data_IF_237268632623
#
_entry.id   IF_237268632623
#
_cell.length_a   1.000
_cell.length_b   1.000
_cell.length_c   1.000
_cell.angle_alpha   90.00
_cell.angle_beta   90.00
_cell.angle_gamma   90.00
#
_symmetry.space_group_name_H-M   'P 1'
#
loop_
_entity.id
_entity.type
_entity.pdbx_description
1 polymer ?
#
# COMPACT_ATOMS: atom_id res chain seq x y z
N UNK A 1 -16.15 -34.28 -8.14
CA UNK A 1 -15.60 -35.00 -7.35
C UNK A 1 -14.20 -35.58 -8.03
N UNK A 2 -13.81 -35.08 -9.29
CA UNK A 2 -12.55 -35.32 -9.78
C UNK A 2 -11.21 -34.05 -8.94
N UNK A 3 -11.91 -33.08 -9.03
CA UNK A 3 -10.70 -32.27 -8.42
C UNK A 3 -10.12 -32.41 -7.24
N UNK A 4 -10.71 -32.75 -6.08
CA UNK A 4 -9.77 -33.55 -4.76
C UNK A 4 -8.24 -34.38 -5.16
N UNK A 5 -8.80 -35.34 -6.41
CA UNK A 5 -8.06 -36.19 -6.79
C UNK A 5 -6.58 -36.25 -7.49
N UNK A 6 -6.98 -35.19 -8.23
CA UNK A 6 -5.81 -34.13 -8.96
C UNK A 6 -4.41 -33.74 -7.85
N UNK A 7 -5.36 -32.98 -6.70
CA UNK A 7 -4.14 -32.08 -5.99
C UNK A 7 -3.49 -33.64 -4.97
N UNK A 8 -4.09 -34.28 -4.71
CA UNK A 8 -3.41 -35.14 -3.99
C UNK A 8 -2.43 -35.96 -5.06
N UNK A 9 -2.31 -35.97 -6.12
CA UNK A 9 -1.22 -36.65 -7.20
C UNK A 9 -0.03 -35.78 -7.24
N UNK A 10 -0.18 -34.16 -7.07
CA UNK A 10 0.79 -33.60 -7.62
C UNK A 10 1.57 -33.15 -6.19
N UNK A 11 1.02 -32.96 -4.72
CA UNK A 11 1.61 -32.95 -3.72
C UNK A 11 2.49 -34.47 -3.30
N UNK A 12 2.01 -35.26 -3.70
CA UNK A 12 2.62 -36.75 -4.05
C UNK A 12 3.72 -36.85 -4.14
N UNK A 13 4.47 -36.51 -5.42
CA UNK A 13 5.34 -36.02 -6.41
C UNK A 13 6.06 -35.25 -6.00
N UNK A 14 6.07 -34.09 -5.13
CA UNK A 14 6.54 -33.00 -4.31
C UNK A 14 7.04 -31.64 -6.14
N UNK A 15 5.92 -32.14 -6.69
CA UNK A 15 5.67 -31.15 -7.81
C UNK A 15 4.60 -29.98 -7.95
N UNK A 16 5.24 -28.91 -7.79
CA UNK A 16 4.31 -27.53 -7.61
C UNK A 16 3.37 -27.50 -8.42
N UNK A 17 1.66 -27.40 -8.04
CA UNK A 17 0.80 -26.83 -8.74
C UNK A 17 0.87 -26.03 -10.21
N UNK A 18 0.81 -26.03 -10.99
CA UNK A 18 1.14 -25.21 -12.35
C UNK A 18 0.64 -23.58 -11.99
N UNK A 19 1.71 -22.81 -11.87
CA UNK A 19 1.15 -21.74 -11.05
C UNK A 19 0.12 -21.29 -12.11
N UNK A 20 -1.16 -20.15 -11.75
CA UNK A 20 -2.33 -19.47 -12.56
C UNK A 20 -1.45 -18.83 -13.75
N UNK A 21 -1.55 -18.93 -14.74
CA UNK A 21 -1.02 -17.86 -16.04
C UNK A 21 -1.45 -16.53 -15.79
N UNK A 22 -2.56 -16.37 -15.55
CA UNK A 22 -3.31 -15.28 -15.69
C UNK A 22 -3.02 -14.46 -14.44
N UNK A 23 -2.90 -15.09 -13.26
CA UNK A 23 -2.34 -14.43 -12.14
C UNK A 23 -0.99 -14.16 -11.97
N UNK A 24 -0.40 -14.81 -12.39
CA UNK A 24 1.50 -14.45 -12.90
C UNK A 24 1.15 -13.28 -13.46
N UNK A 25 0.52 -13.12 -14.27
CA UNK A 25 1.01 -12.32 -15.38
C UNK A 25 0.22 -10.64 -14.57
N UNK A 26 -0.65 -10.96 -14.42
CA UNK A 26 -1.65 -10.00 -13.21
C UNK A 26 -0.88 -9.26 -12.43
N UNK A 27 -0.13 -10.00 -11.48
CA UNK A 27 0.60 -9.63 -10.22
C UNK A 27 1.83 -8.94 -11.28
N UNK A 28 2.62 -9.24 -11.87
CA UNK A 28 3.52 -8.69 -12.62
C UNK A 28 3.36 -7.06 -13.09
N UNK A 29 1.79 -7.00 -13.93
CA UNK A 29 1.11 -5.72 -14.01
C UNK A 29 1.06 -4.49 -13.08
N UNK A 30 0.79 -5.44 -12.10
CA UNK A 30 0.54 -4.54 -10.05
C UNK A 30 1.58 -4.19 -10.06
N UNK A 31 2.89 -5.11 -9.86
CA UNK A 31 3.89 -4.92 -9.68
C UNK A 31 4.69 -3.44 -10.23
N UNK A 32 4.51 -3.55 -11.34
CA UNK A 32 5.00 -2.14 -12.58
C UNK A 32 4.47 -1.24 -12.18
N UNK A 33 2.60 -1.49 -12.09
CA UNK A 33 1.94 -0.28 -11.77
C UNK A 33 2.60 0.57 -10.52
N UNK A 34 3.12 -0.17 -9.26
CA UNK A 34 3.32 -0.17 -8.01
C UNK A 34 5.03 0.73 -8.08
N UNK A 35 5.91 0.26 -9.37
CA UNK A 35 7.06 0.87 -8.86
C UNK A 35 7.19 1.75 -9.92
N UNK A 36 6.13 1.91 -10.50
CA UNK A 36 5.90 3.53 -11.96
C UNK A 36 5.67 4.64 -10.86
N UNK A 37 4.55 3.97 -9.93
CA UNK A 37 4.32 5.24 -9.03
C UNK A 37 5.47 5.37 -8.59
N UNK A 38 6.28 4.93 -7.64
CA UNK A 38 7.20 5.13 -6.75
C UNK A 38 8.29 6.21 -7.83
N UNK A 39 9.04 5.51 -8.66
CA UNK A 39 9.53 6.06 -9.97
C UNK A 39 8.94 7.82 -9.95
N UNK A 40 7.36 7.98 -10.58
CA UNK A 40 6.93 9.77 -10.30
C UNK A 40 6.83 10.23 -9.21
N UNK A 41 6.66 9.52 -8.02
CA UNK A 41 6.77 10.57 -6.70
C UNK A 41 8.28 10.81 -6.72
N UNK A 42 9.30 10.08 -6.73
CA UNK A 42 10.65 10.45 -6.62
C UNK A 42 10.90 11.64 -7.64
N UNK A 43 10.54 11.28 -9.05
CA UNK A 43 10.78 12.50 -9.82
C UNK A 43 10.09 13.90 -9.11
N UNK A 44 8.59 13.66 -8.91
CA UNK A 44 8.11 14.96 -8.38
C UNK A 44 9.23 15.51 -6.84
N UNK A 45 9.17 14.96 -6.29
CA UNK A 45 10.34 15.16 -5.02
C UNK A 45 11.81 15.24 -5.75
N UNK A 46 12.24 14.96 -6.78
CA UNK A 46 13.65 15.85 -6.69
C UNK A 46 13.05 17.08 -7.93
N UNK A 47 12.17 17.40 -8.53
CA UNK A 47 11.73 18.50 -8.83
C UNK A 47 11.85 19.43 -8.29
N UNK A 48 11.01 19.47 -6.95
CA UNK A 48 10.41 20.28 -5.84
C UNK A 48 12.14 20.61 -5.48
N UNK A 49 12.52 20.09 -5.02
CA UNK A 49 13.87 20.07 -4.60
C UNK A 49 14.66 21.42 -5.09
N UNK A 50 14.57 21.69 -6.54
CA UNK A 50 15.14 22.57 -7.40
C UNK A 50 14.60 23.95 -7.29
N UNK A 51 13.29 23.60 -6.45
CA UNK A 51 12.26 25.12 -5.75
C UNK A 51 12.53 24.89 -4.70
N UNK A 52 13.32 24.71 -3.82
CA UNK A 52 13.59 24.72 -2.35
C UNK A 52 12.68 24.53 -1.68
N UNK A 53 12.29 22.94 -1.84
CA UNK A 53 11.82 22.21 -1.14
C UNK A 53 12.28 21.56 -0.15
N UNK A 54 11.87 21.00 1.05
CA UNK A 54 12.86 20.18 1.79
C UNK A 54 12.19 19.26 2.97
N UNK A 55 12.74 18.04 2.83
CA UNK A 55 11.82 17.14 3.25
C UNK A 55 12.06 17.54 5.07
N UNK A 56 12.89 17.89 5.27
CA UNK A 56 12.74 18.38 7.03
C UNK A 56 11.82 19.55 7.22
N UNK A 57 11.50 20.13 6.39
CA UNK A 57 10.69 21.25 6.64
C UNK A 57 9.39 21.81 5.83
N UNK A 58 9.23 20.70 5.09
CA UNK A 58 7.95 20.71 3.93
C UNK A 58 7.21 19.30 4.33
N UNK A 59 5.83 19.46 4.31
CA UNK A 59 5.35 18.32 4.35
C UNK A 59 5.15 17.52 2.79
N UNK A 60 4.15 16.50 2.31
CA UNK A 60 4.12 15.80 1.82
C UNK A 60 3.24 17.01 0.64
N UNK A 61 2.09 17.08 1.49
CA UNK A 61 0.81 18.05 0.88
C UNK A 61 1.17 18.99 0.03
N UNK A 62 2.94 19.66 0.58
CA UNK A 62 3.57 20.69 -0.25
C UNK A 62 4.11 20.52 -1.33
N UNK A 63 4.25 19.64 -2.15
CA UNK A 63 4.46 18.79 -2.81
C UNK A 63 3.36 19.29 -4.18
N UNK A 64 1.93 19.51 -3.35
CA UNK A 64 1.09 20.09 -4.68
C UNK A 64 0.66 21.39 -4.80
N UNK A 65 1.60 22.08 -3.93
CA UNK A 65 1.77 23.76 -4.06
C UNK A 65 2.64 24.60 -5.10
N UNK A 66 1.87 25.50 -5.67
CA UNK A 66 2.40 26.27 -6.40
C UNK A 66 4.08 27.00 -6.17
N UNK A 67 4.06 27.05 -5.03
CA UNK A 67 5.30 27.41 -4.14
C UNK A 67 6.89 26.59 -4.42
N UNK A 68 6.10 25.54 -4.54
CA UNK A 68 7.30 24.27 -5.01
C UNK A 68 7.37 23.56 -6.31
N UNK A 69 6.53 23.42 -6.65
CA UNK A 69 6.51 23.25 -8.54
C UNK A 69 6.02 24.42 -9.31
N UNK A 70 6.18 24.30 -10.76
CA UNK A 70 5.54 25.43 -11.26
C UNK A 70 4.30 24.61 -11.96
N UNK A 71 3.98 22.91 -11.58
CA UNK A 71 2.89 22.51 -12.31
C UNK A 71 2.34 21.39 -11.01
N UNK A 72 1.67 22.37 -10.06
CA UNK A 72 1.08 21.59 -8.70
C UNK A 72 0.08 20.44 -8.95
N UNK A 73 -0.66 20.35 -9.95
CA UNK A 73 -1.71 19.21 -10.65
C UNK A 73 -0.65 18.19 -10.81
N UNK A 74 0.53 17.85 -11.02
CA UNK A 74 1.21 17.01 -11.68
C UNK A 74 1.53 15.81 -10.26
N UNK A 75 1.49 16.46 -8.93
CA UNK A 75 1.44 15.40 -7.42
C UNK A 75 0.28 14.96 -7.32
N UNK A 76 -0.69 15.73 -8.02
CA UNK A 76 -2.67 15.51 -7.52
C UNK A 76 -2.57 14.43 -8.34
N UNK A 77 -1.90 14.60 -9.58
CA UNK A 77 -2.35 13.31 -11.18
C UNK A 77 -1.47 12.13 -10.15
N UNK A 78 -0.42 12.13 -9.66
CA UNK A 78 0.50 11.05 -8.99
C UNK A 78 -0.39 10.94 -7.72
N UNK A 79 -0.80 11.15 -6.64
CA UNK A 79 -1.95 10.62 -5.72
C UNK A 79 -3.18 10.08 -6.43
N UNK A 80 -3.75 10.54 -7.51
CA UNK A 80 -4.70 9.97 -8.45
C UNK A 80 -4.05 8.65 -8.85
N UNK A 81 -3.13 8.11 -9.33
CA UNK A 81 -2.43 7.24 -10.05
C UNK A 81 -2.76 6.52 -9.02
N UNK A 82 -1.75 6.48 -7.60
CA UNK A 82 -1.30 5.74 -6.86
C UNK A 82 -2.67 5.16 -6.25
N UNK A 83 -3.24 5.97 -6.05
CA UNK A 83 -4.73 5.50 -5.92
C UNK A 83 -5.43 4.46 -6.36
N UNK A 84 -5.42 4.71 -7.55
CA UNK A 84 -6.16 4.01 -8.50
C UNK A 84 -5.36 2.47 -9.07
N UNK A 85 -3.85 2.36 -8.82
CA UNK A 85 -2.92 1.49 -9.09
C UNK A 85 -3.12 0.71 -7.82
N UNK A 86 -2.95 1.03 -6.55
CA UNK A 86 -3.28 0.64 -5.32
C UNK A 86 -4.37 -0.50 -4.99
N UNK A 87 -5.57 -0.03 -5.90
CA UNK A 87 -6.59 -0.94 -5.65
C UNK A 87 -6.87 -2.13 -6.09
N UNK A 88 -6.83 -2.42 -6.78
CA UNK A 88 -6.51 -4.05 -7.54
C UNK A 88 -5.32 -4.68 -7.28
N UNK A 89 -4.50 -3.66 -6.10
CA UNK A 89 -3.05 -4.74 -5.16
C UNK A 89 -3.85 -5.19 -4.08
N UNK A 90 -5.07 -4.64 -3.48
CA UNK A 90 -5.16 -4.90 -2.28
C UNK A 90 -6.53 -6.12 -2.52
N UNK A 91 -7.04 -6.30 -3.59
CA UNK A 91 -7.76 -7.29 -4.10
C UNK A 91 -6.71 -8.39 -4.34
N UNK A 92 -6.07 -8.16 -5.37
CA UNK A 92 -4.69 -9.03 -5.60
C UNK A 92 -4.16 -9.73 -4.17
N UNK A 93 -3.47 -9.17 -3.39
CA UNK A 93 -3.19 -9.84 -2.51
C UNK A 93 -4.13 -10.15 -1.23
N UNK A 94 -5.29 -9.78 -0.83
CA UNK A 94 -6.42 -11.19 -0.40
C UNK A 94 -6.73 -12.42 -0.80
N UNK A 95 -6.77 -12.29 -2.09
CA UNK A 95 -6.89 -13.78 -2.84
C UNK A 95 -5.76 -14.65 -2.55
N UNK A 96 -4.49 -13.58 -2.70
CA UNK A 96 -3.19 -14.52 -2.45
C UNK A 96 -2.73 -14.91 -1.89
N UNK A 97 -3.47 -14.36 -0.16
CA UNK A 97 -3.12 -14.76 0.77
C UNK A 97 -4.06 -15.37 1.08
N UNK A 98 -5.15 -15.54 1.15
CA UNK A 98 -6.31 -17.09 1.71
C UNK A 98 -6.32 -17.90 0.80
N UNK A 99 -5.21 -17.80 -0.41
CA UNK A 99 -4.93 -19.17 -1.19
C UNK A 99 -3.66 -19.74 -0.40
N UNK A 100 -2.73 -18.80 0.19
CA UNK A 100 -1.76 -19.39 0.43
C UNK A 100 -1.68 -20.03 1.87
N UNK A 101 -2.75 -19.55 2.87
CA UNK A 101 -2.43 -19.61 4.37
C UNK A 101 -3.90 -20.21 4.30
N UNK A 102 -4.41 -21.20 3.24
CA UNK A 102 -5.73 -22.06 3.83
C UNK A 102 -6.64 -22.25 5.37
N UNK A 103 -7.39 -20.91 5.36
CA UNK A 103 -8.60 -20.74 6.14
C UNK A 103 -8.59 -21.51 7.62
N UNK A 104 -8.12 -20.70 7.97
CA UNK A 104 -8.67 -20.29 9.42
C UNK A 104 -9.40 -19.33 9.36
N UNK A 105 -10.58 -19.20 10.20
CA UNK A 105 -11.79 -18.63 10.18
C UNK A 105 -11.37 -16.62 10.13
N UNK A 106 -10.05 -16.82 11.76
CA UNK A 106 -9.18 -15.75 11.68
C UNK A 106 -8.47 -14.95 10.21
N UNK A 107 -7.63 -16.10 9.59
CA UNK A 107 -6.72 -15.51 8.34
C UNK A 107 -7.87 -14.72 7.52
N UNK A 108 -9.27 -15.67 6.97
CA UNK A 108 -10.09 -14.77 5.94
C UNK A 108 -10.49 -13.71 7.03
N UNK A 109 -11.09 -13.33 8.09
CA UNK A 109 -11.42 -12.36 8.53
C UNK A 109 -10.04 -10.63 8.47
N UNK A 110 -9.25 -11.01 8.56
CA UNK A 110 -8.23 -10.21 8.83
C UNK A 110 -7.74 -10.20 7.51
N UNK A 111 -7.93 -10.71 6.22
CA UNK A 111 -7.33 -10.60 4.97
C UNK A 111 -9.01 -9.64 4.42
N UNK A 112 -10.12 -10.26 4.82
CA UNK A 112 -11.53 -9.12 4.70
C UNK A 112 -10.67 -7.43 5.07
N UNK A 113 -10.89 -7.30 6.31
CA UNK A 113 -10.82 -6.01 7.08
C UNK A 113 -9.02 -5.56 6.40
N UNK A 114 -8.10 -5.92 6.25
CA UNK A 114 -7.29 -5.72 5.36
C UNK A 114 -7.44 -5.33 3.39
N UNK A 115 -8.54 -5.62 2.93
CA UNK A 115 -8.99 -5.24 1.87
C UNK A 115 -10.29 -3.97 2.44
N UNK A 116 -11.12 -3.66 3.11
CA UNK A 116 -12.02 -2.74 3.31
C UNK A 116 -11.14 -1.83 3.88
N UNK A 117 -10.45 -1.43 4.35
CA UNK A 117 -9.63 -0.62 4.90
C UNK A 117 -8.73 -0.36 4.26
N UNK A 118 -8.10 -1.04 3.12
CA UNK A 118 -6.91 -0.98 1.91
C UNK A 118 -7.98 -0.16 0.79
N UNK A 119 -8.90 -0.47 0.73
CA UNK A 119 -10.05 0.05 -0.08
C UNK A 119 -10.36 1.46 0.10
N UNK A 120 -10.72 1.74 1.57
CA UNK A 120 -11.08 3.26 1.71
C UNK A 120 -9.36 4.21 1.83
N UNK A 121 -8.39 3.76 2.24
CA UNK A 121 -7.13 4.62 2.28
C UNK A 121 -7.31 4.78 0.67
N UNK A 122 -7.13 3.75 -0.49
CA UNK A 122 -7.08 4.29 -1.65
C UNK A 122 -8.02 5.16 -2.33
N UNK A 123 -9.43 5.09 -1.87
CA UNK A 123 -10.46 6.24 -2.03
C UNK A 123 -9.74 7.36 -1.93
N UNK A 124 -9.46 7.44 -0.23
CA UNK A 124 -9.02 8.98 0.18
C UNK A 124 -7.88 9.29 -0.54
N UNK A 125 -6.53 8.48 -0.80
CA UNK A 125 -5.53 8.79 -1.83
C UNK A 125 -6.04 9.41 -2.85
N UNK A 126 -7.27 9.18 -4.13
CA UNK A 126 -7.21 9.12 -4.71
C UNK A 126 -7.94 10.61 -4.67
N UNK A 127 -9.30 10.89 -3.60
CA UNK A 127 -9.50 11.85 -3.35
C UNK A 127 -8.74 12.93 -3.09
N UNK A 128 -7.39 12.62 -2.80
CA UNK A 128 -6.45 13.80 -1.84
C UNK A 128 -5.74 14.13 -3.08
N UNK A 129 -5.27 13.59 -4.18
CA UNK A 129 -5.17 14.56 -5.28
C UNK A 129 -6.14 15.61 -6.25
N UNK A 130 -7.61 15.02 -5.78
CA UNK A 130 -8.58 16.48 -6.10
C UNK A 130 -8.95 17.12 -4.93
N UNK A 131 -8.82 16.89 -4.17
CA UNK A 131 -9.01 18.38 -2.47
C UNK A 131 -7.39 18.37 -2.33
N UNK A 132 -6.59 18.86 -3.18
CA UNK A 132 -5.36 19.29 -2.87
C UNK A 132 -5.22 20.50 -1.96
N UNK A 133 -3.98 21.20 -1.62
CA UNK A 133 -3.91 22.08 -0.93
C UNK A 133 -4.43 23.62 -1.58
N UNK A 134 -4.66 23.64 -2.62
CA UNK A 134 -5.39 25.05 -3.50
C UNK A 134 -6.77 24.21 -3.76
N UNK A 135 -7.47 23.20 -3.56
CA UNK A 135 -8.18 23.07 -3.19
C UNK A 135 -9.20 22.50 -2.01
N UNK A 136 -8.39 22.72 -1.16
CA UNK A 136 -8.26 22.29 0.32
C UNK A 136 -10.02 22.60 1.00
N UNK A 137 -10.88 23.40 0.88
CA UNK A 137 -11.72 24.02 1.39
C UNK A 137 -11.60 25.13 2.35
N UNK A 138 -12.79 25.45 3.12
CA UNK A 138 -12.57 26.33 4.22
C UNK A 138 -11.35 25.93 5.24
N UNK A 139 -10.59 26.40 5.88
CA UNK A 139 -9.68 25.92 6.41
C UNK A 139 -8.80 24.64 6.45
N UNK A 140 -8.92 24.36 5.19
CA UNK A 140 -8.22 22.45 5.07
C UNK A 140 -9.00 21.94 5.20
N UNK A 141 -10.37 21.84 6.08
CA UNK A 141 -10.75 21.01 5.89
C UNK A 141 -11.10 19.92 5.28
N UNK A 142 -11.09 19.72 4.15
CA UNK A 142 -11.33 18.57 3.24
C UNK A 142 -9.59 18.16 2.73
N UNK A 143 -9.23 18.87 2.74
CA UNK A 143 -7.48 18.06 2.91
C UNK A 143 -7.06 17.32 4.13
N UNK A 144 -7.56 17.95 5.16
CA UNK A 144 -7.33 17.14 6.24
C UNK A 144 -7.59 16.13 6.56
N UNK A 145 -9.43 15.82 6.46
CA UNK A 145 -9.94 14.64 6.52
C UNK A 145 -10.01 13.48 5.51
N UNK A 146 -9.68 13.72 4.49
CA UNK A 146 -8.85 12.65 3.16
C UNK A 146 -7.72 12.17 3.46
N UNK A 147 -7.13 13.21 3.76
CA UNK A 147 -5.62 12.97 4.06
C UNK A 147 -5.54 12.04 5.33
N UNK A 148 -6.40 12.37 6.54
CA UNK A 148 -6.57 10.91 7.73
C UNK A 148 -7.29 9.62 7.29
N UNK A 149 -8.30 9.97 5.83
CA UNK A 149 -8.60 9.15 5.87
C UNK A 149 -7.81 7.92 4.94
N UNK A 150 -7.00 8.53 4.33
CA UNK A 150 -6.08 7.53 3.22
C UNK A 150 -4.78 6.85 4.40
N UNK A 151 -4.08 8.12 5.17
CA UNK A 151 -3.14 7.15 5.85
C UNK A 151 -3.84 6.24 7.43
N UNK A 152 -4.45 6.63 7.74
CA UNK A 152 -5.59 5.52 8.46
C UNK A 152 -5.77 4.35 7.96
N UNK A 153 -6.77 4.30 6.98
CA UNK A 153 -7.30 3.55 5.76
C UNK A 153 -5.73 2.73 5.61
N UNK A 154 -4.82 2.89 4.95
CA UNK A 154 -3.56 1.79 4.57
C UNK A 154 -2.93 1.79 6.11
N UNK A 155 -2.58 2.49 6.97
CA UNK A 155 -2.18 1.91 8.59
C UNK A 155 -3.60 0.70 8.80
N UNK A 156 -4.12 1.06 9.27
CA UNK A 156 -5.13 -0.90 9.70
C UNK A 156 -4.80 -1.51 8.31
N UNK A 157 -5.00 -1.23 6.61
CA UNK A 157 -5.06 -2.34 6.01
C UNK A 157 -3.67 -2.90 6.01
N UNK A 158 -2.48 -1.90 6.48
CA UNK A 158 -1.09 -2.90 6.69
C UNK A 158 -1.25 -4.02 8.24
N UNK A 159 -1.71 -3.47 9.28
CA UNK A 159 -1.87 -3.69 10.30
C UNK A 159 -2.82 -5.14 10.07
N UNK A 160 -3.83 -5.18 9.32
CA UNK A 160 -4.16 -6.46 9.29
C UNK A 160 -3.87 -7.58 7.97
N UNK A 161 -3.68 -7.12 7.07
CA UNK A 161 -2.96 -8.00 5.92
C UNK A 161 -1.69 -8.60 6.97
N UNK A 162 -0.74 -7.76 7.81
CA UNK A 162 0.46 -7.91 8.79
C UNK A 162 0.22 -9.03 9.46
N UNK A 163 -0.94 -8.85 10.38
CA UNK A 163 -1.96 -9.68 11.26
C UNK A 163 -1.90 -11.15 10.56
N UNK A 164 -2.52 -11.41 9.35
CA UNK A 164 -2.75 -12.59 8.79
C UNK A 164 -1.19 -13.35 8.61
N UNK A 165 -0.39 -12.45 7.93
CA UNK A 165 0.95 -13.18 7.93
C UNK A 165 1.91 -13.30 8.71
N UNK A 166 2.19 -12.73 9.92
CA UNK A 166 2.43 -13.23 11.32
C UNK A 166 2.12 -14.48 11.75
N UNK A 167 0.54 -14.61 11.90
CA UNK A 167 -0.38 -15.59 12.32
C UNK A 167 -0.04 -17.06 11.14
N UNK A 168 0.23 -16.49 10.10
CA UNK A 168 1.03 -17.94 9.10
C UNK A 168 1.81 -18.28 9.49
N UNK A 169 2.27 -19.25 9.12
CA UNK A 169 2.78 -21.19 9.30
C UNK A 169 4.18 -20.36 8.39
N UNK A 170 4.50 -19.29 7.24
CA UNK A 170 5.14 -19.23 6.67
C UNK A 170 6.24 -18.10 7.33
N UNK A 171 7.53 -18.64 7.35
CA UNK A 171 8.48 -17.32 8.35
C UNK A 171 9.35 -17.00 7.44
N UNK A 172 9.22 -17.16 6.33
CA UNK A 172 9.82 -16.11 4.90
C UNK A 172 8.82 -14.39 4.78
N UNK A 173 7.72 -14.63 5.39
CA UNK A 173 6.76 -13.13 5.52
C UNK A 173 6.74 -13.08 6.58
N UNK A 174 7.48 -13.78 7.75
CA UNK A 174 6.92 -12.99 9.18
C UNK A 174 7.41 -11.77 9.43
N UNK A 175 8.56 -11.51 9.08
CA UNK A 175 9.70 -10.60 8.57
C UNK A 175 8.84 -9.34 8.26
N UNK A 176 8.74 -9.58 7.50
CA UNK A 176 7.75 -8.06 6.53
C UNK A 176 6.38 -7.73 7.17
N UNK A 177 5.51 -9.26 7.47
CA UNK A 177 4.32 -9.03 8.48
C UNK A 177 4.86 -8.18 9.92
N UNK A 178 6.09 -8.35 10.47
CA UNK A 178 6.09 -7.78 11.96
C UNK A 178 6.54 -6.52 11.47
N UNK A 179 7.22 -6.23 10.32
CA UNK A 179 7.50 -4.82 10.06
C UNK A 179 6.17 -3.56 9.75
N UNK A 180 5.20 -4.71 9.00
CA UNK A 180 4.23 -3.97 8.91
C UNK A 180 3.10 -3.39 9.78
N UNK A 181 3.12 -4.25 10.78
CA UNK A 181 2.67 -4.32 12.01
C UNK A 181 3.77 -3.14 13.15
N UNK A 182 4.65 -3.10 13.30
CA UNK A 182 5.51 -2.08 14.22
C UNK A 182 5.74 -1.06 13.71
N UNK A 183 6.35 -0.40 12.56
CA UNK A 183 6.54 0.60 11.96
C UNK A 183 5.84 1.50 11.53
N UNK A 184 4.91 1.05 10.68
CA UNK A 184 3.67 2.32 10.54
C UNK A 184 3.00 3.19 11.60
N UNK A 185 2.69 1.56 12.54
CA UNK A 185 1.66 2.31 13.57
C UNK A 185 2.52 3.17 14.89
N UNK A 186 3.60 2.41 15.27
CA UNK A 186 5.08 3.38 15.62
C UNK A 186 5.03 4.88 14.70
N UNK A 187 5.06 4.51 13.73
CA UNK A 187 5.26 6.08 12.73
C UNK A 187 4.46 6.83 13.09
N UNK A 188 2.75 6.48 12.45
CA UNK A 188 1.83 7.41 13.43
C UNK A 188 1.73 7.37 14.55
N UNK A 189 1.75 6.63 15.60
CA UNK A 189 1.75 7.21 17.10
C UNK A 189 2.56 8.45 17.17
N UNK A 190 4.00 8.30 16.47
CA UNK A 190 4.92 10.04 16.48
C UNK A 190 4.62 10.47 15.65
N UNK A 191 3.84 10.69 14.94
CA UNK A 191 3.24 11.63 14.35
C UNK A 191 1.89 12.46 14.82
N UNK A 192 0.89 11.82 15.30
CA UNK A 192 0.16 12.44 16.46
C UNK A 192 0.44 12.86 17.83
N UNK A 193 1.87 12.77 18.13
CA UNK A 193 2.61 12.92 19.07
C UNK A 193 3.28 14.87 18.89
N UNK A 194 4.15 14.45 17.33
CA UNK A 194 5.06 15.76 17.46
C UNK A 194 4.40 16.19 15.89
N UNK A 195 4.01 15.84 14.89
CA UNK A 195 3.43 16.22 13.94
C UNK A 195 4.34 16.83 13.39
N UNK A 196 5.69 16.82 12.84
CA UNK A 196 6.72 17.24 12.40
C UNK A 196 6.64 17.05 10.67
N UNK A 197 6.80 17.67 9.57
CA UNK A 197 7.12 16.82 8.26
C UNK A 197 7.95 15.95 8.25
N UNK A 198 9.02 15.61 8.61
CA UNK A 198 9.91 14.32 8.42
C UNK A 198 9.27 13.32 8.63
N UNK A 199 8.34 13.43 10.02
CA UNK A 199 8.10 11.97 10.21
C UNK A 199 6.81 11.79 9.65
N UNK A 200 6.46 12.53 9.06
CA UNK A 200 5.24 12.31 7.83
C UNK A 200 5.50 11.82 7.02
N UNK A 201 7.07 12.05 6.70
CA UNK A 201 8.01 11.51 5.60
C UNK A 201 8.10 9.88 5.65
N UNK A 202 8.56 9.97 7.39
CA UNK A 202 8.79 8.29 7.22
C UNK A 202 7.55 7.85 7.44
N UNK A 203 6.32 8.18 7.70
CA UNK A 203 5.40 7.10 7.76
C UNK A 203 4.56 6.99 6.31
N UNK A 204 4.90 8.23 5.51
CA UNK A 204 4.58 7.44 3.87
C UNK A 204 5.40 6.29 3.70
N UNK A 205 6.98 6.81 3.66
CA UNK A 205 7.90 5.45 3.26
C UNK A 205 7.59 4.61 3.74
N UNK A 206 7.31 4.33 5.02
CA UNK A 206 7.05 2.82 5.80
C UNK A 206 5.86 2.37 4.97
N UNK A 207 4.29 3.13 4.62
CA UNK A 207 3.36 2.73 4.12
C UNK A 207 4.15 2.10 2.77
N UNK A 208 4.40 2.51 2.05
CA UNK A 208 5.17 2.50 0.31
C UNK A 208 6.19 1.36 0.55
N UNK A 209 7.28 1.58 1.32
CA UNK A 209 8.18 0.28 1.45
C UNK A 209 6.89 -1.01 1.57
N UNK A 210 6.38 -1.18 2.88
CA UNK A 210 5.43 -2.33 2.88
C UNK A 210 4.88 -2.50 1.85
N UNK A 211 3.75 -1.71 0.96
CA UNK A 211 3.25 -1.87 0.03
C UNK A 211 3.47 -2.99 -1.34
N UNK A 212 4.99 -1.78 -1.59
CA UNK A 212 6.19 -2.40 -2.53
C UNK A 212 6.54 -3.94 -2.13
N UNK A 213 7.34 -4.11 -1.17
CA UNK A 213 7.60 -5.53 -0.56
C UNK A 213 6.58 -6.53 -0.46
N UNK A 214 5.23 -5.81 -0.13
CA UNK A 214 4.16 -7.02 0.23
C UNK A 214 3.87 -7.55 -1.29
N UNK A 215 3.83 -7.16 -2.58
CA UNK A 215 3.26 -6.88 -3.72
C UNK A 215 4.17 -7.99 -4.41
N UNK A 216 5.96 -7.49 -3.56
CA UNK A 216 6.89 -8.11 -4.37
C UNK A 216 6.62 -9.31 -3.86
N UNK A 217 6.71 -9.82 -2.81
CA UNK A 217 6.36 -11.28 -2.48
C UNK A 217 5.46 -12.14 -2.64
N UNK A 218 4.19 -11.85 -2.64
CA UNK A 218 2.71 -12.06 -3.14
C UNK A 218 2.89 -12.69 -4.58
N UNK A 219 3.39 -11.95 -5.52
CA UNK A 219 3.37 -12.45 -6.86
C UNK A 219 4.03 -13.54 -6.92
N UNK A 220 5.35 -13.73 -5.91
CA UNK A 220 6.17 -14.75 -6.00
C UNK A 220 5.81 -16.21 -5.15
N UNK A 221 4.65 -16.15 -4.44
CA UNK A 221 4.57 -17.22 -3.80
C UNK A 221 3.40 -17.90 -4.83
N UNK A 222 4.44 -19.11 -5.28
CA UNK A 222 3.97 -20.11 -6.24
C UNK A 222 3.53 -21.07 -5.25
N UNK A 223 1.85 -21.69 -5.21
CA UNK A 223 2.05 -22.90 -4.66
C UNK A 223 2.50 -24.07 -5.35
#
# INVERSE_FOLDING_TARGET
MITKQKVNAYEAIGLETPSNPFLTHFGKVLFYGCASYLVLLALNVLLSLFFGFSLTSNYISDLGSKNFIPFPYIHNLICVFGGVVSLPINFFVRKKLQIAYKNSKHSALFAEFGLVLGVIGNIGYVFLGVFSLDRAGPGDIYHSIISSISFVGYIFSIFFFSLNIVLSHNCKLKQLGLFGLVVPASLLFLYCVISIPLIEWFLLSSILAFLFLLNYYVFKINR
#
